data_IF_498360642485
#
_entry.id   IF_498360642485
#
_cell.length_a   1.000
_cell.length_b   1.000
_cell.length_c   1.000
_cell.angle_alpha   90.00
_cell.angle_beta   90.00
_cell.angle_gamma   90.00
#
_symmetry.space_group_name_H-M   'P 1'
#
loop_
_entity.id
_entity.type
_entity.pdbx_description
1 polymer ?
#
# COMPACT_ATOMS: atom_id res chain seq x y z
N UNK A 1 -32.54 -35.92 7.80
CA UNK A 1 -31.48 -34.49 7.50
C UNK A 1 -32.19 -33.72 8.12
N UNK A 2 -32.42 -32.85 9.01
CA UNK A 2 -32.98 -31.71 9.19
C UNK A 2 -32.96 -30.25 9.02
N UNK A 3 -33.60 -29.53 8.08
CA UNK A 3 -33.14 -28.14 7.53
C UNK A 3 -33.06 -26.96 8.84
N UNK A 4 -32.33 -26.39 9.16
CA UNK A 4 -31.76 -25.26 10.37
C UNK A 4 -32.72 -24.06 9.38
N UNK A 5 -33.90 -23.61 9.84
CA UNK A 5 -34.63 -22.52 9.64
C UNK A 5 -33.69 -21.95 10.67
N UNK A 6 -33.46 -20.08 9.81
CA UNK A 6 -33.07 -19.38 10.25
C UNK A 6 -33.80 -18.19 10.31
N UNK A 7 -34.97 -17.99 11.49
CA UNK A 7 -35.71 -16.50 11.57
C UNK A 7 -35.20 -15.26 11.77
N UNK A 8 -35.54 -14.70 11.28
CA UNK A 8 -35.34 -12.96 11.71
C UNK A 8 -36.47 -12.11 11.83
N UNK A 9 -36.49 -11.43 12.53
CA UNK A 9 -37.30 -10.47 13.52
C UNK A 9 -36.75 -9.18 13.38
N UNK A 10 -37.68 -8.38 12.13
CA UNK A 10 -37.94 -6.97 12.32
C UNK A 10 -39.09 -6.21 13.10
N UNK A 11 -38.63 -5.56 13.69
CA UNK A 11 -38.99 -4.56 15.26
C UNK A 11 -39.61 -3.57 14.53
N UNK A 12 -39.73 -2.98 13.55
CA UNK A 12 -40.22 -1.80 13.31
C UNK A 12 -41.63 -1.47 12.20
N UNK A 13 -42.42 -2.53 12.66
CA UNK A 13 -43.65 -2.25 12.25
C UNK A 13 -45.07 -3.72 12.55
N UNK A 14 -46.18 -2.81 13.03
CA UNK A 14 -47.23 -3.69 13.48
C UNK A 14 -47.78 -4.80 12.58
N UNK A 15 -47.03 -5.51 11.32
CA UNK A 15 -47.39 -6.49 10.35
C UNK A 15 -46.31 -7.66 10.79
N UNK A 16 -46.19 -8.50 11.05
CA UNK A 16 -45.69 -10.06 11.01
C UNK A 16 -45.30 -10.61 9.41
N UNK A 17 -44.33 -9.94 8.87
CA UNK A 17 -43.64 -10.60 7.67
C UNK A 17 -42.63 -11.16 8.17
N UNK A 18 -43.17 -12.84 7.75
CA UNK A 18 -41.91 -13.51 8.03
C UNK A 18 -41.32 -13.95 6.41
N UNK A 19 -40.38 -13.76 6.57
CA UNK A 19 -39.32 -13.88 5.00
C UNK A 19 -38.55 -14.92 5.51
N UNK A 20 -38.76 -16.17 4.44
CA UNK A 20 -38.82 -17.46 4.55
C UNK A 20 -37.17 -17.73 3.56
N UNK A 21 -36.20 -17.41 3.90
CA UNK A 21 -35.26 -17.77 2.57
C UNK A 21 -34.27 -19.15 2.57
N UNK A 22 -34.62 -19.79 1.46
CA UNK A 22 -33.81 -21.46 1.33
C UNK A 22 -32.99 -21.10 0.54
N UNK A 23 -32.09 -21.50 1.23
CA UNK A 23 -30.70 -21.33 0.83
C UNK A 23 -30.48 -22.71 -0.04
N UNK A 24 -29.77 -23.06 -1.45
CA UNK A 24 -29.54 -23.79 -2.21
C UNK A 24 -28.56 -24.20 -1.52
N UNK A 25 -28.19 -25.78 -1.07
CA UNK A 25 -27.06 -26.38 -0.85
C UNK A 25 -26.04 -26.33 -2.33
N UNK A 26 -24.97 -25.68 -2.37
CA UNK A 26 -24.38 -26.13 -3.34
C UNK A 26 -23.86 -27.58 -3.36
N UNK A 27 -23.85 -28.29 -4.18
CA UNK A 27 -23.82 -30.19 -4.29
C UNK A 27 -22.03 -30.31 -4.48
N UNK A 28 -21.64 -30.61 -3.37
CA UNK A 28 -19.73 -30.82 -2.98
C UNK A 28 -19.29 -31.60 -4.05
N UNK A 29 -19.76 -32.57 -4.80
CA UNK A 29 -19.16 -33.41 -5.88
C UNK A 29 -19.34 -32.41 -6.79
N UNK A 30 -19.07 -31.32 -7.14
CA UNK A 30 -19.05 -30.14 -8.04
C UNK A 30 -17.41 -30.14 -8.26
N UNK A 31 -17.17 -30.01 -6.93
CA UNK A 31 -15.79 -29.00 -7.17
C UNK A 31 -14.32 -30.90 -6.94
N UNK A 32 -14.59 -31.73 -7.12
CA UNK A 32 -14.24 -32.85 -7.54
C UNK A 32 -13.60 -32.74 -9.30
N UNK A 33 -14.02 -31.85 -9.99
CA UNK A 33 -14.10 -32.32 -11.11
C UNK A 33 -13.04 -30.66 -11.64
N UNK A 34 -12.49 -30.24 -10.93
CA UNK A 34 -11.94 -28.85 -11.16
C UNK A 34 -10.38 -29.53 -10.61
N UNK A 35 -10.50 -30.39 -10.09
CA UNK A 35 -8.85 -31.03 -9.59
C UNK A 35 -8.15 -31.43 -10.68
N UNK A 36 -8.68 -32.09 -11.43
CA UNK A 36 -8.18 -33.08 -12.49
C UNK A 36 -7.21 -32.31 -13.29
N UNK A 37 -7.31 -31.14 -13.73
CA UNK A 37 -6.49 -30.56 -15.17
C UNK A 37 -5.08 -30.01 -14.22
N UNK A 38 -4.72 -29.97 -12.99
CA UNK A 38 -3.86 -29.19 -12.76
C UNK A 38 -2.56 -30.28 -11.99
N UNK A 39 -2.69 -32.00 -12.11
CA UNK A 39 -1.83 -32.48 -12.52
C UNK A 39 -0.80 -32.71 -13.26
N UNK A 40 -1.17 -32.05 -14.79
CA UNK A 40 -0.81 -32.06 -16.14
C UNK A 40 0.44 -31.24 -16.04
N UNK A 41 0.23 -29.97 -15.32
CA UNK A 41 1.01 -28.58 -15.57
C UNK A 41 2.60 -28.85 -14.76
N UNK A 42 2.59 -29.26 -14.24
CA UNK A 42 3.68 -29.14 -12.86
C UNK A 42 5.14 -30.54 -13.41
N UNK A 43 5.07 -31.40 -14.90
CA UNK A 43 5.95 -31.92 -15.09
C UNK A 43 6.89 -31.30 -16.30
N UNK A 44 6.75 -30.43 -16.49
CA UNK A 44 7.86 -29.98 -17.98
C UNK A 44 8.09 -28.81 -17.02
N UNK A 45 9.23 -28.52 -16.46
CA UNK A 45 10.28 -27.62 -16.34
C UNK A 45 11.59 -27.81 -15.36
N UNK A 46 12.14 -28.44 -15.33
CA UNK A 46 13.54 -28.67 -14.73
C UNK A 46 14.54 -29.18 -15.42
N UNK A 47 14.87 -28.62 -16.25
CA UNK A 47 16.75 -28.36 -17.10
C UNK A 47 17.14 -27.40 -16.78
N UNK A 48 17.47 -27.33 -16.04
CA UNK A 48 19.28 -26.14 -15.60
C UNK A 48 20.24 -27.12 -16.16
N UNK A 49 20.82 -26.08 -17.00
CA UNK A 49 22.33 -25.86 -17.63
C UNK A 49 22.88 -25.30 -17.13
N UNK A 50 24.10 -25.65 -15.98
CA UNK A 50 25.29 -24.85 -15.71
C UNK A 50 25.82 -24.72 -16.62
N UNK A 51 25.93 -23.32 -17.35
CA UNK A 51 27.41 -22.91 -17.34
C UNK A 51 28.54 -22.35 -16.94
N UNK A 52 29.43 -23.21 -17.52
CA UNK A 52 31.02 -23.00 -16.76
C UNK A 52 31.28 -21.41 -17.47
N UNK A 53 32.07 -21.04 -16.99
CA UNK A 53 33.00 -19.62 -17.17
C UNK A 53 34.44 -20.31 -16.73
N UNK A 54 34.65 -20.00 -18.36
CA UNK A 54 36.55 -20.57 -18.71
C UNK A 54 37.20 -19.03 -17.81
N UNK A 55 37.95 -19.49 -16.83
CA UNK A 55 39.27 -18.83 -16.19
C UNK A 55 40.01 -18.27 -17.81
N UNK A 56 40.73 -16.74 -17.87
CA UNK A 56 41.51 -16.54 -18.49
C UNK A 56 42.78 -15.97 -17.58
N UNK A 57 43.95 -16.91 -18.12
CA UNK A 57 45.25 -16.84 -16.94
C UNK A 57 45.79 -15.20 -17.35
N UNK A 58 46.74 -15.36 -16.81
CA UNK A 58 47.21 -13.99 -16.51
C UNK A 58 49.24 -14.03 -16.94
N UNK A 59 48.91 -13.02 -18.62
CA UNK A 59 50.74 -13.00 -18.78
C UNK A 59 51.10 -11.70 -18.60
N UNK A 60 52.23 -11.27 -17.68
CA UNK A 60 52.60 -10.12 -17.16
C UNK A 60 53.76 -9.73 -18.10
N UNK A 61 53.51 -8.75 -19.10
CA UNK A 61 54.73 -7.84 -20.01
C UNK A 61 54.63 -6.45 -19.43
N UNK A 62 56.19 -5.87 -19.18
CA UNK A 62 56.60 -4.88 -18.35
C UNK A 62 56.67 -4.32 -19.97
N UNK A 63 56.54 -2.91 -20.07
CA UNK A 63 57.63 -2.18 -20.87
C UNK A 63 57.52 -0.90 -20.12
N UNK A 64 58.37 -0.21 -20.35
CA UNK A 64 58.43 1.30 -19.85
C UNK A 64 57.59 2.27 -20.42
N UNK A 65 57.78 3.62 -19.17
CA UNK A 65 57.93 4.67 -19.85
C UNK A 65 57.22 5.77 -21.05
N UNK A 66 56.57 6.17 -20.36
CA UNK A 66 55.99 7.62 -21.50
C UNK A 66 55.45 8.68 -20.53
N UNK A 67 55.60 9.99 -19.53
CA UNK A 67 54.95 10.78 -18.73
C UNK A 67 54.57 11.29 -20.03
N UNK A 68 53.12 11.87 -20.03
CA UNK A 68 52.93 12.85 -20.32
C UNK A 68 52.23 13.72 -19.11
N UNK A 69 52.44 14.75 -19.36
CA UNK A 69 52.02 15.91 -18.01
C UNK A 69 50.74 16.23 -19.00
N UNK A 70 49.80 15.47 -18.43
CA UNK A 70 48.05 15.90 -18.31
C UNK A 70 47.87 17.06 -17.37
N UNK A 71 47.27 18.45 -18.19
CA UNK A 71 46.73 19.87 -17.65
C UNK A 71 45.55 18.83 -16.96
N UNK A 72 45.30 19.44 -15.64
CA UNK A 72 43.91 19.52 -14.70
C UNK A 72 43.14 19.24 -15.83
N UNK A 73 42.54 18.33 -15.85
CA UNK A 73 40.68 18.53 -16.67
C UNK A 73 39.84 19.37 -14.87
N UNK A 74 39.65 20.57 -15.31
CA UNK A 74 38.42 21.06 -14.23
C UNK A 74 37.28 20.19 -14.79
N UNK A 75 37.07 19.54 -14.00
CA UNK A 75 35.77 18.33 -14.19
C UNK A 75 34.60 19.67 -13.32
N UNK A 76 33.57 20.10 -14.46
CA UNK A 76 32.87 21.16 -14.65
C UNK A 76 31.96 20.46 -13.46
N UNK A 77 31.61 21.12 -12.83
CA UNK A 77 30.59 20.25 -11.90
C UNK A 77 29.16 20.41 -12.18
N UNK A 78 28.76 19.42 -12.74
CA UNK A 78 27.78 19.14 -13.37
C UNK A 78 26.72 19.98 -12.21
N UNK A 79 25.58 20.97 -12.70
CA UNK A 79 24.89 21.22 -11.70
C UNK A 79 23.87 20.18 -10.82
N UNK A 80 24.25 20.25 -9.64
CA UNK A 80 22.96 20.04 -8.37
C UNK A 80 21.85 20.23 -9.40
N UNK A 81 21.27 19.14 -9.80
CA UNK A 81 19.69 19.29 -10.14
C UNK A 81 18.94 19.23 -8.97
N UNK A 82 18.38 20.35 -8.83
CA UNK A 82 16.92 20.11 -7.33
C UNK A 82 16.43 18.91 -7.19
N UNK A 83 15.85 18.53 -6.39
CA UNK A 83 15.75 16.79 -6.49
C UNK A 83 14.16 17.26 -7.16
N UNK A 84 13.95 16.52 -8.40
CA UNK A 84 12.75 16.95 -8.68
C UNK A 84 11.57 16.07 -7.80
N UNK A 85 10.68 17.23 -8.03
CA UNK A 85 9.52 16.36 -6.98
C UNK A 85 8.95 15.52 -7.96
N UNK A 86 8.99 14.41 -7.74
CA UNK A 86 8.58 12.99 -8.11
C UNK A 86 7.10 12.92 -7.82
N UNK A 87 5.93 13.83 -8.12
CA UNK A 87 4.67 13.38 -7.50
C UNK A 87 4.17 12.44 -8.54
N UNK A 88 4.60 11.98 -9.49
CA UNK A 88 4.33 11.02 -10.42
C UNK A 88 3.75 9.39 -9.64
N UNK A 89 4.65 9.39 -8.46
CA UNK A 89 4.55 7.88 -7.90
C UNK A 89 3.65 7.61 -7.09
N UNK A 90 2.70 8.86 -6.74
CA UNK A 90 1.68 8.72 -5.70
C UNK A 90 -0.07 9.32 -6.45
N UNK A 91 -1.02 8.56 -5.96
CA UNK A 91 -1.88 8.65 -6.48
C UNK A 91 -2.51 9.80 -5.37
N UNK A 92 -3.85 10.81 -6.06
CA UNK A 92 -4.16 11.71 -5.33
C UNK A 92 -3.46 13.30 -5.14
N UNK A 93 -4.04 14.07 -4.66
CA UNK A 93 -3.74 15.78 -4.79
C UNK A 93 -2.35 15.52 -3.85
N UNK A 94 -1.58 16.71 -3.94
CA UNK A 94 -0.48 16.59 -3.18
C UNK A 94 -0.97 17.61 -2.10
N UNK A 95 -0.14 18.33 -1.65
CA UNK A 95 -0.63 19.77 -0.49
C UNK A 95 0.68 20.71 0.02
N UNK A 96 0.25 21.23 0.92
CA UNK A 96 1.34 21.34 2.02
C UNK A 96 1.92 20.35 2.88
N UNK A 97 1.06 19.50 3.28
CA UNK A 97 1.34 18.33 4.15
C UNK A 97 1.04 16.94 3.43
N UNK A 98 1.63 16.26 2.71
CA UNK A 98 0.94 14.87 2.29
C UNK A 98 1.26 13.67 3.21
N UNK A 99 0.37 12.78 3.23
CA UNK A 99 0.59 11.34 4.33
C UNK A 99 -0.07 10.30 2.98
N UNK A 100 0.70 9.24 2.39
CA UNK A 100 0.17 8.86 1.44
C UNK A 100 0.83 7.09 2.19
N UNK A 101 -0.39 6.03 2.18
CA UNK A 101 0.10 4.91 2.19
C UNK A 101 -0.18 3.79 1.36
N UNK A 102 0.98 2.61 1.23
CA UNK A 102 1.01 1.86 -0.02
C UNK A 102 1.48 0.68 0.69
N UNK A 103 0.79 -0.25 -0.01
CA UNK A 103 0.88 -1.49 -0.06
C UNK A 103 0.66 -2.60 -1.16
N UNK A 104 1.19 -3.87 -1.46
CA UNK A 104 1.24 -4.63 -1.96
C UNK A 104 0.42 -6.08 -1.72
N UNK A 105 -1.07 -6.36 -2.32
CA UNK A 105 -1.77 -7.06 -1.93
C UNK A 105 -3.50 -6.00 -1.93
N UNK A 106 -4.34 -7.14 -1.96
CA UNK A 106 -5.91 -6.99 -2.42
C UNK A 106 -6.70 -6.71 -1.07
N UNK A 107 -5.53 -6.55 -0.01
CA UNK A 107 -6.02 -6.27 1.44
C UNK A 107 -6.74 -4.96 1.47
N UNK A 108 -7.87 -4.54 2.00
CA UNK A 108 -8.45 -2.82 2.53
C UNK A 108 -7.54 -2.78 3.74
N UNK A 109 -6.95 -1.61 3.30
CA UNK A 109 -6.27 -1.32 4.65
C UNK A 109 -6.52 0.53 4.18
N UNK A 110 -7.10 0.94 5.88
CA UNK A 110 -7.45 2.49 6.21
C UNK A 110 -6.41 3.33 6.68
N UNK A 111 -6.17 4.27 6.34
CA UNK A 111 -5.03 5.46 6.73
C UNK A 111 -5.81 6.26 7.74
N UNK A 112 -5.51 6.16 8.73
CA UNK A 112 -6.42 7.29 9.61
C UNK A 112 -5.33 8.17 10.32
N UNK A 113 -5.35 9.96 9.54
CA UNK A 113 -4.38 10.65 10.69
C UNK A 113 -5.75 11.58 11.39
N UNK A 114 -5.16 11.64 12.54
CA UNK A 114 -5.69 12.58 13.74
C UNK A 114 -5.28 13.75 13.67
N UNK A 115 -5.84 14.85 13.32
CA UNK A 115 -4.66 16.31 13.34
C UNK A 115 -4.83 16.98 14.81
N UNK A 116 -3.61 18.20 14.51
CA UNK A 116 -3.72 19.05 15.80
C UNK A 116 -4.84 19.50 16.84
N UNK A 117 -6.39 19.90 15.86
CA UNK A 117 -7.42 19.69 16.90
C UNK A 117 -8.05 18.33 17.20
N UNK A 118 -7.51 17.42 16.88
CA UNK A 118 -8.12 16.13 17.23
C UNK A 118 -9.14 15.12 16.50
N UNK A 119 -9.25 15.88 15.11
CA UNK A 119 -9.99 15.53 14.42
C UNK A 119 -9.22 14.70 13.83
N UNK A 120 -10.19 13.40 13.64
CA UNK A 120 -9.90 12.54 12.34
C UNK A 120 -9.83 12.18 11.34
N UNK A 121 -9.03 12.71 9.95
CA UNK A 121 -9.79 11.88 8.73
C UNK A 121 -9.55 10.20 8.89
N UNK A 122 -10.43 10.17 8.06
CA UNK A 122 -10.80 8.15 7.85
C UNK A 122 -11.80 8.21 6.70
N UNK A 123 -12.03 6.97 5.99
CA UNK A 123 -12.95 6.79 4.77
C UNK A 123 -14.25 7.18 4.84
N UNK A 124 -14.61 7.14 6.48
CA UNK A 124 -16.22 7.60 7.33
C UNK A 124 -16.09 9.13 7.19
N UNK A 125 -15.02 9.55 7.75
CA UNK A 125 -15.20 11.36 7.53
C UNK A 125 -13.76 11.83 7.04
N UNK A 126 -14.02 12.24 5.38
CA UNK A 126 -12.92 12.01 4.65
C UNK A 126 -12.69 13.80 4.51
N UNK A 127 -13.00 14.54 5.66
CA UNK A 127 -12.40 15.96 5.36
C UNK A 127 -12.06 16.55 6.94
N UNK A 128 -11.47 17.35 7.50
CA UNK A 128 -11.45 17.67 8.44
C UNK A 128 -11.07 19.14 8.31
N UNK A 129 -10.75 20.47 9.36
CA UNK A 129 -10.87 21.71 9.56
C UNK A 129 -9.99 21.71 10.49
N UNK A 130 -8.47 22.51 11.25
CA UNK A 130 -8.07 22.68 11.92
C UNK A 130 -7.42 23.89 11.92
N UNK A 131 -7.62 25.40 12.65
CA UNK A 131 -7.07 26.69 12.87
C UNK A 131 -7.01 27.33 11.26
N UNK A 132 -8.06 27.00 10.21
CA UNK A 132 -8.08 27.52 8.81
C UNK A 132 -6.72 26.42 7.93
N UNK A 133 -6.63 25.45 8.21
CA UNK A 133 -5.98 24.29 7.64
C UNK A 133 -7.68 23.59 7.00
N UNK A 134 -6.72 22.99 6.15
CA UNK A 134 -8.21 21.72 5.66
C UNK A 134 -7.20 20.34 5.19
N UNK A 135 -7.84 19.39 5.81
CA UNK A 135 -7.34 18.06 5.86
C UNK A 135 -8.20 17.19 4.87
N UNK A 136 -7.98 16.24 3.90
CA UNK A 136 -8.78 15.57 3.10
C UNK A 136 -8.15 14.46 2.55
N UNK A 137 -8.79 13.11 3.20
CA UNK A 137 -8.80 11.64 2.47
C UNK A 137 -9.42 11.59 0.98
N UNK A 138 -8.73 11.77 -0.18
CA UNK A 138 -8.64 11.76 -1.79
C UNK A 138 -9.13 10.29 -2.17
N UNK A 139 -7.88 9.61 -2.03
CA UNK A 139 -7.59 8.17 -2.76
C UNK A 139 -7.82 7.38 -1.57
N UNK A 140 -8.92 6.56 -1.69
CA UNK A 140 -9.08 5.59 -0.71
C UNK A 140 -9.81 4.03 -1.73
N UNK A 141 -8.62 3.13 -1.35
CA UNK A 141 -8.07 2.09 -2.22
C UNK A 141 -8.60 0.99 -1.92
N UNK A 142 -9.70 -0.18 -3.10
CA UNK A 142 -9.87 -1.67 -2.20
C UNK A 142 -10.81 -1.78 -1.61
N UNK A 143 -10.95 -0.52 -1.29
CA UNK A 143 -13.12 -0.67 -0.31
C UNK A 143 -13.86 -1.66 -0.74
N UNK A 144 -14.72 -2.13 -0.02
CA UNK A 144 -15.86 -2.67 -0.09
C UNK A 144 -16.62 -2.79 -1.96
N UNK A 145 -16.88 -1.94 -1.80
CA UNK A 145 -17.60 -1.52 -2.91
C UNK A 145 -16.92 -0.91 -4.67
N UNK A 146 -15.45 -1.74 -4.30
CA UNK A 146 -14.56 -1.49 -5.38
C UNK A 146 -15.52 -2.03 -6.47
N UNK A 147 -14.98 -1.83 -7.69
CA UNK A 147 -15.28 -2.92 -8.93
C UNK A 147 -14.36 -4.06 -8.97
N UNK A 148 -13.09 -3.97 -8.97
CA UNK A 148 -11.66 -4.24 -8.87
C UNK A 148 -10.74 -4.00 -7.68
N UNK A 149 -10.50 -5.02 -7.26
CA UNK A 149 -9.38 -4.87 -6.47
C UNK A 149 -7.75 -4.90 -7.14
N UNK A 150 -6.81 -3.61 -6.58
CA UNK A 150 -5.62 -3.59 -7.11
C UNK A 150 -4.69 -4.44 -6.06
N UNK A 151 -3.59 -5.01 -6.82
CA UNK A 151 -2.35 -5.57 -5.90
C UNK A 151 -1.48 -4.24 -5.42
N UNK A 152 -1.38 -3.06 -6.05
CA UNK A 152 -0.72 -2.00 -5.60
C UNK A 152 -1.41 -0.84 -5.56
N UNK A 153 -2.38 -0.80 -4.32
CA UNK A 153 -3.72 -0.12 -3.85
C UNK A 153 -2.67 1.14 -2.87
N UNK A 154 -3.29 2.45 -3.07
CA UNK A 154 -2.68 3.15 -2.23
C UNK A 154 -3.75 4.28 -1.64
N UNK A 155 -3.48 4.57 -0.35
CA UNK A 155 -4.48 5.80 0.37
C UNK A 155 -3.51 7.22 0.28
N UNK A 156 -4.58 8.16 0.36
CA UNK A 156 -3.50 9.55 0.18
C UNK A 156 -4.85 10.27 1.27
N UNK A 157 -4.08 11.03 2.19
CA UNK A 157 -4.53 12.46 2.61
C UNK A 157 -3.52 13.63 2.58
N UNK A 158 -4.34 14.46 2.47
CA UNK A 158 -3.32 16.18 2.25
C UNK A 158 -3.88 17.12 2.93
N UNK A 159 -2.72 18.15 3.17
CA UNK A 159 -3.47 19.09 4.00
C UNK A 159 -3.15 20.14 3.35
N UNK A 160 -3.88 21.32 2.96
CA UNK A 160 -3.77 22.58 2.67
C UNK A 160 -3.72 23.65 4.05
N UNK A 161 -2.59 24.42 3.90
CA UNK A 161 -2.38 24.92 4.96
C UNK A 161 -2.56 24.64 6.70
N UNK A 162 -1.36 23.39 6.96
CA UNK A 162 -1.47 22.64 7.45
C UNK A 162 -1.45 23.32 9.11
N UNK A 163 -2.02 23.10 10.34
CA UNK A 163 -1.70 23.42 11.68
C UNK A 163 -0.53 22.97 12.09
N UNK A 164 0.17 24.01 12.53
CA UNK A 164 1.26 23.57 13.77
C UNK A 164 1.24 22.88 14.46
N UNK A 165 1.71 21.51 15.04
CA UNK A 165 0.81 20.23 16.18
C UNK A 165 0.96 19.30 15.71
N UNK A 166 1.01 18.49 16.51
CA UNK A 166 1.04 16.90 16.16
C UNK A 166 -0.18 15.92 15.47
N UNK A 167 0.91 15.30 14.08
CA UNK A 167 -0.37 14.74 13.55
C UNK A 167 -0.17 12.95 13.59
N UNK A 168 -0.92 11.97 13.99
CA UNK A 168 -1.09 11.21 14.51
C UNK A 168 -1.19 10.08 13.17
N UNK A 169 -0.33 9.38 12.83
CA UNK A 169 -0.64 8.96 11.98
C UNK A 169 -0.94 7.22 12.33
N UNK A 170 -1.64 6.86 11.34
CA UNK A 170 -2.31 5.01 11.96
C UNK A 170 -2.80 4.67 10.53
N UNK A 171 -2.53 3.18 10.47
CA UNK A 171 -2.88 2.29 9.80
C UNK A 171 -4.38 1.09 10.09
N UNK A 172 -5.36 0.73 9.80
CA UNK A 172 -6.10 -0.17 10.09
C UNK A 172 -6.16 -1.03 9.10
N UNK A 173 -5.85 -2.33 9.28
CA UNK A 173 -6.53 -3.64 8.38
C UNK A 173 -8.01 -3.62 8.35
N UNK A 174 -8.95 -3.42 7.88
CA UNK A 174 -9.87 -3.51 7.73
C UNK A 174 -10.48 -4.96 7.03
N UNK A 175 -10.10 -5.03 5.86
CA UNK A 175 -10.22 -6.78 5.35
C UNK A 175 -9.12 -7.58 5.36
N UNK A 176 -8.82 -8.18 5.35
CA UNK A 176 -7.63 -9.14 4.50
C UNK A 176 -7.82 -9.89 3.66
N UNK A 177 -7.83 -9.84 2.52
CA UNK A 177 -8.43 -10.99 1.42
C UNK A 177 -7.62 -11.92 1.28
N UNK A 178 -6.07 -12.21 1.54
CA UNK A 178 -5.02 -12.98 1.31
C UNK A 178 -4.62 -13.72 2.41
N UNK A 179 -4.00 -14.71 2.10
CA UNK A 179 -4.04 -15.95 3.24
C UNK A 179 -2.98 -15.45 4.43
N UNK A 180 -1.96 -14.59 3.74
CA UNK A 180 -0.71 -13.96 4.81
C UNK A 180 -1.12 -13.73 5.84
N UNK A 181 -0.66 -13.82 7.36
CA UNK A 181 -1.53 -13.58 8.82
C UNK A 181 -0.91 -11.95 8.84
N UNK A 182 -0.03 -11.06 8.16
CA UNK A 182 0.40 -9.30 8.46
C UNK A 182 0.24 -9.32 6.60
N UNK A 183 0.12 -7.96 7.09
CA UNK A 183 -0.16 -6.64 5.33
C UNK A 183 1.29 -6.48 5.84
N UNK A 184 2.20 -5.95 4.96
CA UNK A 184 3.55 -4.72 5.11
C UNK A 184 2.90 -3.26 3.96
N UNK A 185 2.71 -2.59 4.91
CA UNK A 185 2.97 -1.48 3.89
C UNK A 185 3.91 -0.27 4.27
N UNK A 186 3.98 0.77 3.73
CA UNK A 186 4.55 2.01 3.87
C UNK A 186 3.94 2.90 4.11
N UNK A 187 3.91 4.03 4.71
CA UNK A 187 3.40 5.57 4.66
C UNK A 187 4.33 6.39 4.34
N UNK A 188 4.29 7.24 3.26
CA UNK A 188 5.28 8.47 3.04
C UNK A 188 4.44 9.65 3.33
N UNK A 189 5.70 10.53 4.29
CA UNK A 189 4.91 11.31 4.21
C UNK A 189 5.92 12.98 3.76
N UNK A 190 5.25 14.14 3.31
CA UNK A 190 5.88 14.85 2.44
C UNK A 190 5.47 16.23 2.87
N UNK A 191 6.28 16.85 3.53
CA UNK A 191 6.02 18.34 3.53
C UNK A 191 5.96 18.98 2.51
N UNK A 192 5.90 20.76 3.38
CA UNK A 192 5.73 21.67 2.65
C UNK A 192 6.89 22.10 1.72
N UNK A 193 8.13 21.95 2.33
CA UNK A 193 9.39 22.06 1.26
C UNK A 193 9.54 20.77 0.30
N UNK A 194 8.67 19.87 0.23
CA UNK A 194 9.16 18.44 -0.04
C UNK A 194 10.11 17.44 0.14
N UNK A 195 10.18 17.48 1.72
CA UNK A 195 11.33 16.41 1.87
C UNK A 195 10.48 15.37 2.62
N UNK A 196 10.81 14.12 2.32
CA UNK A 196 9.93 13.12 2.22
C UNK A 196 10.98 12.17 3.18
N UNK A 197 9.78 11.12 4.30
CA UNK A 197 10.31 10.13 5.23
C UNK A 197 9.34 9.43 4.90
N UNK A 198 9.85 8.00 4.83
CA UNK A 198 9.35 6.73 4.55
C UNK A 198 9.14 6.22 6.10
N UNK A 199 8.03 5.36 6.38
CA UNK A 199 7.64 4.50 7.84
C UNK A 199 7.11 3.00 7.50
N UNK A 200 7.87 2.04 7.26
CA UNK A 200 7.65 0.64 7.02
C UNK A 200 6.66 0.33 8.36
N UNK A 201 5.83 -0.34 8.02
CA UNK A 201 5.11 -1.16 9.18
C UNK A 201 4.38 -2.18 8.68
N UNK A 202 3.90 -3.24 9.36
CA UNK A 202 2.79 -3.74 9.30
C UNK A 202 1.79 -4.10 10.31
N UNK A 203 0.46 -4.90 9.67
CA UNK A 203 -0.88 -4.63 10.50
C UNK A 203 -1.27 -6.22 10.56
N UNK A 204 -2.02 -6.88 11.04
CA UNK A 204 -2.92 -7.95 11.20
C UNK A 204 -4.33 -7.39 10.60
N UNK A 205 -5.07 -8.12 10.37
CA UNK A 205 -6.94 -8.01 10.35
C UNK A 205 -6.96 -8.16 11.45
N UNK A 206 -8.06 -6.78 11.29
CA UNK A 206 -9.10 -6.02 12.25
C UNK A 206 -7.94 -5.43 13.35
N UNK A 207 -6.80 -5.05 12.98
CA UNK A 207 -5.84 -4.43 13.96
C UNK A 207 -5.79 -3.18 13.29
N UNK A 208 -5.09 -1.91 14.40
CA UNK A 208 -4.77 -0.82 14.19
C UNK A 208 -3.88 -0.36 14.75
N UNK A 209 -2.83 -0.02 13.72
CA UNK A 209 -1.32 0.35 14.59
C UNK A 209 -1.12 1.98 14.29
N UNK A 210 -0.53 2.59 15.62
CA UNK A 210 -0.13 3.77 15.42
C UNK A 210 1.37 3.88 14.82
N UNK A 211 1.72 4.39 13.15
CA UNK A 211 2.94 4.28 12.21
C UNK A 211 3.91 5.45 13.00
N UNK A 212 3.61 6.54 13.41
CA UNK A 212 4.06 7.39 13.85
C UNK A 212 3.38 8.82 14.38
N UNK A 213 3.95 9.49 14.99
CA UNK A 213 3.54 11.20 14.89
C UNK A 213 4.23 11.83 14.60
N UNK A 214 3.66 13.01 13.42
CA UNK A 214 3.97 13.56 12.56
C UNK A 214 4.28 15.33 13.38
N UNK A 215 5.38 16.13 13.59
CA UNK A 215 5.68 17.11 13.80
C UNK A 215 5.28 18.51 12.68
N UNK A 216 4.11 19.21 12.56
CA UNK A 216 4.54 20.62 11.58
C UNK A 216 4.76 21.12 12.59
N UNK A 217 5.64 22.08 11.80
CA UNK A 217 6.31 23.19 12.73
C UNK A 217 5.83 24.53 12.32
#
# INVERSE_FOLDING_TARGET
>A
MQSENTTFYNTDDNSEHILTVKRKKFPWWVLLFLLIPLFFVIKCHFDNEVAVVPQADSTQKDTAANIVVQEPIIEETKPIEEPQKDDKQFQGEGGDLRINLQWYSETDLDLKVTDPCGEEIRYKKRTATCNGGTGKLDVDANVDSAPEYTMTPQENVFFTNPSKGDYIIKVHCYEKREDNPVVDFNITIIDRNGNRKDFPGKVKQRETVTVTTWKEE
#
